data_IF_904609518326
#
_entry.id   IF_904609518326
#
_cell.length_a   1.000
_cell.length_b   1.000
_cell.length_c   1.000
_cell.angle_alpha   90.00
_cell.angle_beta   90.00
_cell.angle_gamma   90.00
#
_symmetry.space_group_name_H-M   'P 1'
#
loop_
_entity.id
_entity.type
_entity.pdbx_description
1 polymer ?
#
# COMPACT_ATOMS: atom_id res chain seq x y z
N UNK A 1 8.32 0.11 -21.33
CA UNK A 1 7.26 -0.99 -20.98
C UNK A 1 6.43 -0.27 -20.23
N UNK A 2 5.52 -0.34 -19.95
CA UNK A 2 4.10 -0.40 -19.07
C UNK A 2 3.55 -1.54 -18.01
N UNK A 3 3.87 -1.44 -16.74
CA UNK A 3 3.64 -2.27 -15.98
C UNK A 3 2.64 -1.74 -14.46
N UNK A 4 1.88 -2.59 -14.23
CA UNK A 4 1.02 -2.01 -12.89
C UNK A 4 0.92 -3.72 -12.09
N UNK A 5 1.34 -2.94 -10.67
CA UNK A 5 0.70 -3.78 -9.63
C UNK A 5 -0.58 -3.49 -8.54
N UNK A 6 -1.48 -3.53 -8.48
CA UNK A 6 -2.50 -3.41 -7.91
C UNK A 6 -3.22 -3.81 -6.85
N UNK A 7 -2.77 -3.78 -5.80
CA UNK A 7 -3.51 -4.08 -4.58
C UNK A 7 -4.26 -3.81 -3.88
N UNK A 8 -5.40 -4.85 -3.44
CA UNK A 8 -6.71 -4.29 -2.57
C UNK A 8 -7.07 -5.23 -1.31
N UNK A 9 -7.35 -4.91 0.11
CA UNK A 9 -7.20 -5.24 0.77
C UNK A 9 -8.52 -5.73 1.36
N UNK A 10 -9.36 -6.61 1.56
CA UNK A 10 -10.46 -6.51 1.87
C UNK A 10 -10.92 -7.25 3.98
N UNK A 11 -10.40 -8.35 3.23
CA UNK A 11 -10.34 -9.47 4.43
C UNK A 11 -8.92 -9.50 5.10
N UNK A 12 -8.78 -8.88 6.62
CA UNK A 12 -7.73 -8.65 7.12
C UNK A 12 -8.42 -10.27 8.53
N UNK A 13 -6.91 -10.73 9.08
CA UNK A 13 -6.58 -11.65 9.88
C UNK A 13 -7.63 -11.15 11.37
N UNK A 14 -8.49 -12.23 11.45
CA UNK A 14 -9.78 -11.82 13.01
C UNK A 14 -10.66 -11.00 12.64
N UNK A 15 -10.77 -10.79 11.10
CA UNK A 15 -12.43 -10.26 10.75
C UNK A 15 -12.58 -8.75 11.39
N UNK A 16 -12.28 -8.32 12.34
CA UNK A 16 -12.54 -7.02 12.93
C UNK A 16 -12.51 -5.62 12.28
N UNK A 17 -11.14 -5.70 11.49
CA UNK A 17 -10.25 -4.68 10.32
C UNK A 17 -11.27 -5.24 9.14
N UNK A 18 -11.76 -5.83 8.63
CA UNK A 18 -12.61 -6.19 7.42
C UNK A 18 -13.02 -4.65 6.91
N UNK A 19 -12.91 -4.88 5.18
CA UNK A 19 -13.07 -3.73 4.34
C UNK A 19 -13.91 -4.06 3.21
N UNK A 20 -14.58 -3.16 2.78
CA UNK A 20 -15.48 -3.21 1.41
C UNK A 20 -14.93 -2.73 0.38
N UNK A 21 -15.16 -2.85 -0.94
CA UNK A 21 -14.59 -1.95 -1.93
C UNK A 21 -13.24 -2.60 -2.60
N UNK A 22 -12.35 -2.11 -1.59
CA UNK A 22 -10.76 -2.40 -1.43
C UNK A 22 -10.35 -3.57 -2.86
N UNK A 23 -11.27 -4.51 -3.31
CA UNK A 23 -10.98 -5.75 -4.35
C UNK A 23 -11.61 -4.58 -5.54
N UNK A 24 -12.60 -4.38 -5.17
CA UNK A 24 -13.38 -3.52 -6.82
C UNK A 24 -12.07 -2.90 -6.64
N UNK A 25 -11.77 -1.93 -5.83
CA UNK A 25 -11.08 -0.93 -6.57
C UNK A 25 -9.68 -1.36 -7.25
N UNK A 26 -9.24 -2.48 -6.87
CA UNK A 26 -7.63 -2.92 -7.18
C UNK A 26 -8.31 -3.52 -8.92
N UNK A 27 -9.42 -4.25 -8.96
CA UNK A 27 -9.66 -4.53 -10.49
C UNK A 27 -10.32 -3.46 -11.33
N UNK A 28 -10.65 -2.60 -10.91
CA UNK A 28 -11.35 -1.06 -11.86
C UNK A 28 -9.42 -0.49 -12.17
N UNK A 29 -8.89 -0.28 -11.46
CA UNK A 29 -7.58 0.00 -11.29
C UNK A 29 -6.89 -0.59 -12.59
N UNK A 30 -6.46 -1.97 -12.24
CA UNK A 30 -6.34 -3.13 -13.18
C UNK A 30 -6.55 -3.15 -14.68
N UNK A 31 -8.14 -2.88 -14.49
CA UNK A 31 -8.81 -2.34 -16.13
C UNK A 31 -8.48 -1.65 -16.82
N UNK A 32 -8.44 -0.58 -15.65
CA UNK A 32 -8.46 0.88 -16.83
C UNK A 32 -7.11 0.80 -17.01
N UNK A 33 -5.81 0.10 -16.75
CA UNK A 33 -4.46 0.63 -17.07
C UNK A 33 -4.22 -0.66 -17.70
N UNK A 34 -4.88 -1.86 -17.70
CA UNK A 34 -4.69 -2.78 -19.49
C UNK A 34 -5.23 -1.61 -20.51
N UNK A 35 -6.62 -1.32 -20.12
CA UNK A 35 -7.16 -0.33 -21.48
C UNK A 35 -5.98 1.01 -22.06
N UNK A 36 -5.02 1.03 -21.10
CA UNK A 36 -4.11 2.18 -21.16
C UNK A 36 -2.62 1.51 -21.64
N UNK A 37 -2.93 0.02 -22.16
CA UNK A 37 -1.74 -0.68 -22.29
C UNK A 37 -0.63 -1.19 -21.55
N UNK A 38 -1.10 -1.06 -20.22
CA UNK A 38 -0.59 -1.68 -19.17
C UNK A 38 -0.82 -3.33 -18.87
N UNK A 39 0.47 -3.94 -18.96
CA UNK A 39 0.61 -5.71 -18.24
C UNK A 39 0.44 -5.17 -16.68
N UNK A 40 -0.92 -5.47 -15.73
CA UNK A 40 -1.04 -5.50 -14.72
C UNK A 40 -1.23 -6.87 -14.19
N UNK A 41 -0.74 -7.15 -12.77
CA UNK A 41 -0.93 -7.87 -11.71
C UNK A 41 -1.65 -7.57 -10.62
N UNK A 42 -2.71 -8.51 -10.39
CA UNK A 42 -3.67 -7.92 -8.74
C UNK A 42 -3.38 -8.46 -7.95
N UNK A 43 -3.25 -7.77 -6.52
CA UNK A 43 -2.89 -8.95 -5.21
C UNK A 43 -3.76 -8.53 -4.26
N UNK A 44 -4.91 -9.69 -3.80
CA UNK A 44 -6.03 -9.60 -3.00
C UNK A 44 -5.62 -10.12 -1.68
N UNK A 45 -6.30 -9.39 -0.70
CA UNK A 45 -6.17 -10.25 0.61
C UNK A 45 -5.07 -10.77 1.07
N UNK A 46 -5.06 -12.20 1.03
CA UNK A 46 -4.08 -13.07 2.04
C UNK A 46 -2.92 -13.05 1.04
N UNK A 47 -2.58 -12.58 -0.02
CA UNK A 47 -1.70 -12.55 -0.85
C UNK A 47 -0.83 -11.07 -0.72
N UNK A 48 -1.47 -10.30 -0.06
CA UNK A 48 -1.11 -9.09 0.16
C UNK A 48 -0.16 -8.96 1.44
N UNK A 49 0.60 -9.88 1.53
CA UNK A 49 1.61 -9.90 2.94
C UNK A 49 2.26 -9.06 2.54
N UNK A 50 3.30 -8.13 3.30
CA UNK A 50 4.38 -7.42 3.15
C UNK A 50 5.43 -7.74 2.67
N UNK A 51 5.87 -9.25 2.71
CA UNK A 51 7.00 -10.01 1.64
C UNK A 51 6.74 -9.81 0.24
N UNK A 52 5.78 -9.95 0.31
CA UNK A 52 5.19 -10.33 -1.17
C UNK A 52 5.12 -8.59 -1.56
N UNK A 53 4.54 -7.89 -1.30
CA UNK A 53 4.52 -6.73 -1.47
C UNK A 53 5.46 -6.05 -2.12
N UNK A 54 6.81 -5.63 -0.78
CA UNK A 54 7.71 -5.12 -1.04
C UNK A 54 8.49 -6.00 -2.40
N UNK A 55 8.82 -7.08 -2.21
CA UNK A 55 9.00 -8.01 -3.57
C UNK A 55 8.63 -7.64 -4.98
N UNK A 56 7.78 -7.83 -4.83
CA UNK A 56 6.57 -7.23 -6.17
C UNK A 56 6.80 -5.82 -6.42
N UNK A 57 7.08 -4.60 -5.30
CA UNK A 57 7.44 -2.87 -6.31
C UNK A 57 9.04 -3.31 -6.49
N UNK A 58 9.64 -4.24 -5.90
CA UNK A 58 11.24 -4.19 -6.29
C UNK A 58 11.27 -4.39 -7.40
N UNK A 59 10.60 -5.41 -7.54
CA UNK A 59 10.66 -6.20 -8.77
C UNK A 59 10.15 -5.41 -10.22
N UNK A 60 9.01 -4.57 -9.73
CA UNK A 60 8.55 -3.41 -10.42
C UNK A 60 9.91 -2.58 -11.05
N UNK A 61 9.93 -1.80 -10.06
CA UNK A 61 11.14 -0.98 -9.91
C UNK A 61 12.46 -1.57 -10.64
N UNK A 62 13.00 -2.59 -10.28
CA UNK A 62 14.48 -2.86 -10.38
C UNK A 62 14.60 -3.33 -12.21
N UNK A 63 13.32 -3.87 -12.50
CA UNK A 63 13.09 -4.64 -14.20
C UNK A 63 13.04 -3.05 -15.05
N UNK A 64 12.54 -2.47 -14.34
CA UNK A 64 12.30 -1.19 -15.27
C UNK A 64 13.03 -0.36 -15.96
N UNK A 65 13.19 0.44 -16.99
CA UNK A 65 14.24 0.94 -18.15
C UNK A 65 13.73 1.90 -18.03
N UNK A 66 14.84 3.53 -18.73
CA UNK A 66 14.81 4.69 -18.83
C UNK A 66 13.36 4.90 -19.74
N UNK A 67 12.45 5.61 -19.25
CA UNK A 67 11.28 6.54 -20.22
C UNK A 67 9.90 4.90 -20.42
N UNK A 68 10.16 3.65 -19.42
CA UNK A 68 9.45 3.01 -18.96
C UNK A 68 8.21 3.91 -18.04
N UNK A 69 6.55 3.34 -17.96
CA UNK A 69 5.97 3.91 -16.82
C UNK A 69 5.60 2.32 -15.74
N UNK A 70 5.60 2.94 -14.48
CA UNK A 70 4.94 2.20 -13.71
C UNK A 70 4.17 2.35 -12.73
N UNK A 71 3.23 1.67 -12.22
CA UNK A 71 2.51 1.90 -11.36
C UNK A 71 2.15 0.88 -10.21
N UNK A 72 1.97 1.66 -9.22
CA UNK A 72 1.47 1.00 -7.95
C UNK A 72 0.53 1.27 -7.16
N UNK A 73 -0.64 0.27 -7.32
CA UNK A 73 -2.04 1.44 -6.54
C UNK A 73 -2.28 0.36 -5.37
N UNK A 74 -2.59 0.55 -4.11
CA UNK A 74 -3.13 0.61 -2.83
C UNK A 74 -4.66 0.23 -2.73
N UNK A 75 -5.11 -0.32 -2.55
CA UNK A 75 -6.44 0.00 -1.58
C UNK A 75 -6.24 -0.96 -0.26
N UNK A 76 -6.89 0.00 0.58
CA UNK A 76 -6.37 -0.81 2.78
C UNK A 76 -6.62 -0.04 3.63
N UNK A 77 -6.24 -0.65 4.77
CA UNK A 77 -6.01 0.23 5.75
C UNK A 77 -4.70 1.15 5.76
N UNK A 78 -5.05 2.20 6.07
CA UNK A 78 -3.55 2.92 6.59
C UNK A 78 -3.59 2.78 8.20
N UNK A 79 -2.09 3.36 8.41
CA UNK A 79 -1.75 3.08 9.96
C UNK A 79 -0.87 4.87 10.06
N UNK A 80 -0.98 4.96 11.52
CA UNK A 80 0.62 6.01 11.98
C UNK A 80 1.24 5.25 12.75
N UNK A 81 2.69 4.60 13.00
CA UNK A 81 3.51 4.49 14.36
C UNK A 81 3.86 5.52 14.82
N UNK A 82 4.27 5.23 15.91
CA UNK A 82 5.72 6.07 16.80
C UNK A 82 6.68 6.11 15.71
N UNK A 83 7.67 7.48 15.25
CA UNK A 83 8.83 7.50 14.80
C UNK A 83 9.47 7.07 15.69
N UNK A 84 10.80 6.27 15.34
CA UNK A 84 11.53 5.84 15.97
C UNK A 84 12.68 6.55 15.23
N UNK A 85 13.20 6.85 13.98
CA UNK A 85 14.29 7.23 13.58
C UNK A 85 14.46 8.73 13.91
N UNK A 86 12.99 9.61 14.02
CA UNK A 86 13.21 10.97 14.77
C UNK A 86 13.30 11.94 13.38
N UNK A 87 12.95 11.56 12.28
CA UNK A 87 12.90 12.51 11.00
C UNK A 87 11.60 12.97 10.97
N UNK A 88 10.58 12.58 11.31
CA UNK A 88 9.11 13.27 10.92
C UNK A 88 8.76 14.57 11.60
N UNK A 89 8.66 15.63 11.62
CA UNK A 89 8.05 16.30 12.09
C UNK A 89 6.60 16.50 13.54
N UNK A 90 5.89 15.64 13.13
CA UNK A 90 4.80 14.99 14.31
C UNK A 90 5.26 13.86 14.87
N UNK A 91 6.51 13.28 14.91
CA UNK A 91 6.85 12.08 15.61
C UNK A 91 5.48 10.68 15.82
N UNK A 92 5.33 10.65 13.84
CA UNK A 92 4.83 9.80 13.71
C UNK A 92 5.29 8.95 12.62
N UNK A 93 5.11 7.95 11.93
CA UNK A 93 5.85 7.61 10.92
C UNK A 93 4.16 6.64 9.95
N UNK A 94 4.13 7.36 8.61
CA UNK A 94 2.99 6.59 7.97
C UNK A 94 3.38 5.38 7.62
N UNK A 95 2.36 4.22 7.74
CA UNK A 95 1.94 2.79 7.23
C UNK A 95 1.36 2.17 6.59
N UNK A 96 1.11 1.30 5.84
CA UNK A 96 0.38 0.58 4.86
C UNK A 96 -0.06 -0.62 6.17
N UNK A 97 -1.15 -0.88 6.35
CA UNK A 97 -1.68 -1.89 7.44
C UNK A 97 -2.17 -3.33 5.94
N UNK A 98 -1.00 -4.19 6.06
CA UNK A 98 -1.44 -5.13 5.06
C UNK A 98 -1.70 -6.26 5.53
N UNK A 99 -2.30 -7.58 5.10
CA UNK A 99 -2.35 -8.75 5.61
C UNK A 99 -1.74 -9.26 6.91
N UNK A 100 -0.37 -9.09 6.67
CA UNK A 100 0.65 -9.76 7.94
C UNK A 100 1.04 -8.84 8.53
N UNK A 101 0.90 -7.65 8.80
CA UNK A 101 1.62 -6.43 9.32
C UNK A 101 1.34 -5.46 8.84
N UNK A 102 2.21 -4.57 8.90
CA UNK A 102 2.46 -3.12 8.71
C UNK A 102 3.60 -2.83 7.96
N UNK A 103 3.82 -1.82 6.92
CA UNK A 103 4.65 -1.45 5.99
C UNK A 103 4.66 -0.14 6.13
N UNK A 104 6.18 0.33 6.52
CA UNK A 104 6.86 1.69 7.23
C UNK A 104 6.72 2.65 5.09
N UNK A 105 6.35 3.59 5.26
CA UNK A 105 7.15 4.27 3.89
C UNK A 105 8.28 4.40 3.67
N UNK A 106 9.27 4.21 5.30
CA UNK A 106 10.80 4.19 4.93
C UNK A 106 11.04 2.91 4.31
N UNK A 107 10.20 1.84 4.28
CA UNK A 107 10.25 0.71 3.88
C UNK A 107 10.30 0.25 2.31
N UNK A 108 8.97 1.64 1.51
CA UNK A 108 8.78 2.03 0.44
C UNK A 108 9.72 3.04 -0.29
N UNK A 109 9.89 3.68 0.38
CA UNK A 109 11.16 4.54 -0.14
C UNK A 109 12.30 4.18 -0.18
N UNK A 110 13.25 3.06 1.05
CA UNK A 110 14.31 2.28 0.25
C UNK A 110 14.33 1.46 -0.79
N UNK A 111 12.84 0.89 -1.42
CA UNK A 111 12.81 0.26 -2.69
C UNK A 111 12.60 1.37 -3.77
N UNK A 112 12.18 2.14 -3.42
CA UNK A 112 11.62 3.16 -4.74
C UNK A 112 13.17 3.92 -5.03
N UNK A 113 13.99 4.14 -4.07
CA UNK A 113 16.18 4.48 -4.07
C UNK A 113 16.24 3.64 -4.55
N UNK A 114 15.99 2.49 -4.77
CA UNK A 114 16.22 1.63 -6.36
C UNK A 114 16.42 1.80 -8.15
N UNK A 115 15.53 2.50 -8.04
CA UNK A 115 14.50 3.38 -9.34
C UNK A 115 15.81 3.68 -10.46
N UNK A 116 16.02 3.51 -11.64
CA UNK A 116 16.92 4.49 -12.94
C UNK A 116 16.33 5.25 -13.06
N UNK A 117 16.94 6.30 -13.27
CA UNK A 117 16.69 7.78 -13.77
C UNK A 117 16.16 7.64 -15.11
N UNK A 118 15.37 8.25 -15.39
CA UNK A 118 14.31 8.34 -15.91
C UNK A 118 13.16 7.36 -16.37
N UNK A 119 12.90 6.31 -14.91
CA UNK A 119 12.12 5.62 -15.27
C UNK A 119 11.08 6.44 -14.62
N UNK A 120 9.58 6.68 -14.93
CA UNK A 120 8.16 7.31 -14.38
C UNK A 120 7.44 5.94 -13.47
N UNK A 121 7.38 6.87 -11.91
CA UNK A 121 6.47 5.18 -10.97
C UNK A 121 5.78 6.42 -10.58
N UNK A 122 4.27 6.31 -10.61
CA UNK A 122 3.16 6.18 -9.85
C UNK A 122 2.73 5.27 -9.16
N UNK A 123 2.55 5.95 -7.54
CA UNK A 123 2.12 5.08 -6.65
C UNK A 123 0.75 6.13 -6.07
N UNK A 124 -0.39 5.27 -6.11
CA UNK A 124 -1.94 5.84 -5.83
C UNK A 124 -2.02 4.87 -4.45
N UNK A 125 -2.08 5.63 -3.80
CA UNK A 125 -2.87 5.06 -2.43
C UNK A 125 -3.96 5.32 -1.75
N UNK A 126 -4.93 4.43 -2.00
CA UNK A 126 -6.87 5.22 -0.90
C UNK A 126 -6.69 4.43 0.17
N UNK A 127 -5.90 4.63 0.90
CA UNK A 127 -5.87 4.95 2.52
C UNK A 127 -5.76 5.68 3.48
N UNK A 128 -6.34 5.71 4.53
CA UNK A 128 -6.05 6.72 5.50
C UNK A 128 -5.08 6.87 6.43
N UNK A 129 -4.44 8.12 6.61
CA UNK A 129 -2.86 7.63 7.54
C UNK A 129 -3.31 8.54 9.23
N UNK A 130 -4.37 9.32 9.49
CA UNK A 130 -4.71 9.84 10.36
C UNK A 130 -5.79 9.83 10.75
N UNK A 131 -5.69 9.32 12.52
CA UNK A 131 -7.06 9.28 12.85
C UNK A 131 -7.86 10.40 13.59
N UNK A 132 -7.52 11.76 12.01
CA UNK A 132 -8.76 12.76 12.11
C UNK A 132 -9.40 12.81 10.30
N UNK A 133 -9.84 11.67 10.32
CA UNK A 133 -10.85 11.51 8.95
C UNK A 133 -11.75 12.56 9.23
N UNK A 134 -11.87 13.68 8.21
CA UNK A 134 -13.16 14.68 8.05
C UNK A 134 -13.68 13.95 6.77
N UNK A 135 -12.96 12.82 6.12
CA UNK A 135 -13.51 11.96 4.80
C UNK A 135 -14.27 10.83 5.40
N UNK A 136 -15.47 11.39 6.25
CA UNK A 136 -16.25 10.17 6.13
C UNK A 136 -16.99 9.77 4.88
N UNK A 137 -16.69 9.54 4.15
CA UNK A 137 -17.89 8.47 3.19
C UNK A 137 -19.31 8.13 4.22
N UNK A 138 -20.80 9.01 3.60
CA UNK A 138 -21.69 8.79 4.56
C UNK A 138 -22.02 7.08 4.98
N UNK A 139 -21.68 5.94 3.94
CA UNK A 139 -22.04 4.68 4.35
C UNK A 139 -20.66 3.79 4.61
N UNK A 140 -19.18 4.70 4.54
CA UNK A 140 -17.54 3.75 4.30
C UNK A 140 -17.77 4.20 5.54
N UNK A 141 -16.81 2.63 6.04
CA UNK A 141 -15.96 2.54 6.92
C UNK A 141 -14.53 2.93 6.75
N UNK A 142 -13.83 3.88 7.67
CA UNK A 142 -12.74 3.90 7.17
C UNK A 142 -11.54 3.52 7.46
N UNK A 143 -10.75 3.38 6.54
CA UNK A 143 -9.34 2.87 6.13
C UNK A 143 -8.21 3.23 6.82
N UNK A 144 -8.62 3.03 8.39
CA UNK A 144 -7.82 3.65 9.21
C UNK A 144 -7.59 2.37 10.25
N UNK A 145 -6.74 2.29 10.88
CA UNK A 145 -6.70 1.19 11.77
C UNK A 145 -5.42 1.84 13.18
N UNK A 146 -6.17 1.99 14.05
CA UNK A 146 -5.09 2.47 15.01
C UNK A 146 -3.94 1.75 15.94
N UNK A 147 -2.87 2.33 15.91
CA UNK A 147 -1.84 1.36 16.00
C UNK A 147 -1.83 0.44 17.67
N UNK A 148 -2.78 0.37 18.27
CA UNK A 148 -3.29 -0.27 19.30
C UNK A 148 -3.80 -1.03 19.36
N UNK A 149 -4.94 -1.26 18.13
CA UNK A 149 -5.98 -2.09 17.84
C UNK A 149 -4.92 -3.60 16.57
N UNK A 150 -3.85 -3.12 16.02
CA UNK A 150 -3.00 -3.96 15.61
C UNK A 150 -2.41 -4.74 16.43
N UNK A 151 -2.52 -6.69 16.03
CA UNK A 151 -1.86 -7.32 17.33
C UNK A 151 -0.27 -7.19 17.27
N UNK A 152 -0.18 -7.30 18.62
CA UNK A 152 1.05 -7.19 18.52
C UNK A 152 2.40 -8.30 18.09
N UNK A 153 1.35 -9.26 17.29
CA UNK A 153 2.86 -10.06 16.80
C UNK A 153 3.28 -9.54 15.10
N UNK A 154 2.08 -8.46 14.94
CA UNK A 154 2.57 -7.55 13.51
C UNK A 154 3.12 -6.20 13.55
N UNK A 155 3.24 -5.89 14.54
CA UNK A 155 4.50 -4.53 15.29
C UNK A 155 5.59 -5.06 15.04
N UNK A 156 6.29 -4.26 14.34
CA UNK A 156 7.73 -4.44 14.19
C UNK A 156 8.05 -4.53 15.33
N UNK A 157 9.35 -5.45 15.75
CA UNK A 157 10.00 -5.87 16.78
C UNK A 157 11.09 -4.93 16.67
N UNK A 158 10.63 -3.85 17.97
CA UNK A 158 11.97 -3.29 18.29
C UNK A 158 13.28 -3.75 18.02
#
# INVERSE_FOLDING_TARGET
MKKAVCVGINNYPGSTNDLKGCINDAKDWANLLKLNGFETKIILDNQATRANLLSELENLITRAEPDDVIVFTYSGHGTNVIDISGDEPDGYDEALYVYDGIILDDSLRAVIQKMKTGVHLVVVSDSCFSGTVTRVSPTGIPRYVKTDEIPTHFKLKK
#
